data_IF_672751858356
#
_entry.id   IF_672751858356
#
_cell.length_a   1.000
_cell.length_b   1.000
_cell.length_c   1.000
_cell.angle_alpha   90.00
_cell.angle_beta   90.00
_cell.angle_gamma   90.00
#
_symmetry.space_group_name_H-M   'P 1'
#
loop_
_entity.id
_entity.type
_entity.pdbx_description
1 polymer ?
#
# COMPACT_ATOMS: atom_id res chain seq x y z
N UNK A 1 9.00 7.83 13.60
CA UNK A 1 8.73 8.30 12.48
C UNK A 1 7.96 7.58 11.21
N UNK A 2 8.73 6.13 10.77
CA UNK A 2 7.90 5.16 10.02
C UNK A 2 6.87 4.64 10.82
N UNK A 3 6.50 4.48 11.60
CA UNK A 3 5.25 4.23 12.04
C UNK A 3 4.08 4.93 11.99
N UNK A 4 4.23 6.10 12.17
CA UNK A 4 3.16 7.52 12.20
C UNK A 4 3.07 7.15 10.84
N UNK A 5 3.85 7.20 9.73
CA UNK A 5 3.73 7.04 8.21
C UNK A 5 2.59 6.08 7.96
N UNK A 6 3.19 4.86 8.77
CA UNK A 6 2.29 3.88 8.16
C UNK A 6 0.73 3.93 8.61
N UNK A 7 0.56 4.50 9.93
CA UNK A 7 -0.24 4.36 10.45
C UNK A 7 -1.51 5.23 9.80
N UNK A 8 -0.75 6.56 9.52
CA UNK A 8 -0.98 8.01 8.77
C UNK A 8 -1.35 7.45 7.29
N UNK A 9 -1.21 7.00 6.40
CA UNK A 9 -1.27 5.83 5.64
C UNK A 9 -2.74 5.11 5.13
N UNK A 10 -2.34 4.50 6.49
CA UNK A 10 -3.77 3.40 6.70
C UNK A 10 -4.65 3.85 7.01
N UNK A 11 -4.48 5.01 7.97
CA UNK A 11 -5.89 5.69 8.22
C UNK A 11 -6.67 6.78 7.06
N UNK A 12 -5.52 7.14 6.19
CA UNK A 12 -5.74 8.33 5.41
C UNK A 12 -6.63 7.69 4.28
N UNK A 13 -6.09 6.17 3.71
CA UNK A 13 -6.58 5.37 2.54
C UNK A 13 -8.16 4.95 2.42
N UNK A 14 -8.09 4.19 4.29
CA UNK A 14 -9.41 3.95 4.50
C UNK A 14 -10.72 5.37 4.40
N UNK A 15 -10.28 6.34 5.17
CA UNK A 15 -10.90 7.50 5.12
C UNK A 15 -11.39 7.84 3.66
N UNK A 16 -10.06 7.84 2.42
CA UNK A 16 -10.72 7.85 1.07
C UNK A 16 -11.75 6.94 0.72
N UNK A 17 -11.56 5.93 1.08
CA UNK A 17 -12.28 4.70 0.69
C UNK A 17 -13.62 4.83 1.18
N UNK A 18 -13.63 4.99 2.14
CA UNK A 18 -14.87 5.05 3.06
C UNK A 18 -15.85 6.52 2.27
N UNK A 19 -15.50 7.38 2.11
CA UNK A 19 -15.41 8.35 1.14
C UNK A 19 -16.48 8.25 0.01
N UNK A 20 -15.90 7.48 -1.18
CA UNK A 20 -16.33 6.93 -1.91
C UNK A 20 -17.56 6.09 -1.48
N UNK A 21 -17.80 5.11 -0.76
CA UNK A 21 -18.84 4.68 -0.45
C UNK A 21 -20.20 5.22 0.28
N UNK A 22 -19.46 6.59 1.07
CA UNK A 22 -20.87 7.55 1.06
C UNK A 22 -21.33 8.23 0.05
N UNK A 23 -20.46 8.60 -1.00
CA UNK A 23 -21.17 9.02 -1.89
C UNK A 23 -21.28 8.29 -3.50
N UNK A 24 -22.05 6.71 -2.60
CA UNK A 24 -22.02 5.94 -3.06
C UNK A 24 -21.55 5.83 -5.04
N UNK A 25 -20.40 5.93 -4.57
CA UNK A 25 -19.97 5.67 -5.86
C UNK A 25 -19.18 3.98 -6.24
N UNK A 26 -19.08 3.93 -4.79
CA UNK A 26 -18.07 2.27 -4.83
C UNK A 26 -18.96 1.75 -3.78
N UNK A 27 -19.33 -0.01 -4.21
CA UNK A 27 -19.39 -0.53 -2.96
C UNK A 27 -18.86 -0.95 -1.60
N UNK A 28 -19.25 -0.86 -0.48
CA UNK A 28 -18.29 -1.25 0.85
C UNK A 28 -17.53 -2.27 0.83
N UNK A 29 -17.66 -3.93 0.15
CA UNK A 29 -16.55 -4.64 -0.49
C UNK A 29 -15.78 -4.80 -1.60
N UNK A 30 -16.19 -3.44 -2.28
CA UNK A 30 -14.52 -3.37 -3.19
C UNK A 30 -13.50 -2.76 -2.35
N UNK A 31 -14.34 -1.55 -1.58
CA UNK A 31 -13.38 -0.98 -0.78
C UNK A 31 -12.48 -1.82 0.19
N UNK A 32 -12.96 -2.40 1.01
CA UNK A 32 -12.41 -3.19 1.73
C UNK A 32 -12.03 -4.20 0.57
N UNK A 33 -12.07 -4.45 -0.16
CA UNK A 33 -11.25 -5.23 -1.45
C UNK A 33 -9.67 -4.70 -1.05
N UNK A 34 -9.70 -3.66 -2.14
CA UNK A 34 -8.83 -3.20 -2.73
C UNK A 34 -7.54 -2.41 -1.43
N UNK A 35 -8.39 -1.99 -0.12
CA UNK A 35 -7.57 -2.10 1.01
C UNK A 35 -6.59 -3.01 1.46
N UNK A 36 -7.47 -4.61 1.14
CA UNK A 36 -6.75 -5.47 1.55
C UNK A 36 -5.71 -5.74 0.15
N UNK A 37 -5.69 -5.34 -0.72
CA UNK A 37 -5.06 -5.96 -1.91
C UNK A 37 -4.00 -4.58 -1.89
N UNK A 38 -3.83 -3.59 -1.49
CA UNK A 38 -3.10 -2.53 -1.13
C UNK A 38 -2.04 -3.17 -0.16
N UNK A 39 -2.63 -3.66 1.27
CA UNK A 39 -1.63 -4.00 2.55
C UNK A 39 -0.81 -5.17 1.83
N UNK A 40 -1.14 -6.22 0.72
CA UNK A 40 -0.38 -6.91 0.32
C UNK A 40 0.51 -6.66 -0.90
N UNK A 41 -0.09 -6.06 -1.72
CA UNK A 41 0.88 -5.53 -3.01
C UNK A 41 1.68 -4.48 -2.52
N UNK A 42 1.51 -3.86 -1.68
CA UNK A 42 2.62 -2.79 -1.19
C UNK A 42 4.13 -3.58 -0.80
N UNK A 43 4.00 -4.20 0.26
CA UNK A 43 4.67 -4.63 0.55
C UNK A 43 5.41 -5.92 -0.35
N UNK A 44 4.77 -6.69 -1.12
CA UNK A 44 5.59 -7.20 -1.95
C UNK A 44 5.88 -6.41 -2.97
N UNK A 45 5.18 -5.35 -3.33
CA UNK A 45 6.06 -4.28 -4.09
C UNK A 45 7.58 -4.08 -3.82
N UNK A 46 7.70 -3.86 -2.46
CA UNK A 46 9.01 -3.16 -1.57
C UNK A 46 10.01 -4.15 -1.77
N UNK A 47 9.57 -5.22 -1.01
CA UNK A 47 10.13 -6.71 -1.26
C UNK A 47 10.90 -7.07 -2.51
N UNK A 48 10.04 -6.94 -3.80
CA UNK A 48 10.50 -7.39 -5.37
C UNK A 48 11.54 -5.82 -5.38
N UNK A 49 11.16 -4.76 -5.66
CA UNK A 49 12.33 -3.81 -5.61
C UNK A 49 13.73 -3.84 -4.38
N UNK A 50 13.77 -4.33 -3.18
CA UNK A 50 14.88 -4.22 -2.58
C UNK A 50 15.07 -6.05 -3.26
N UNK A 51 14.83 -6.73 -3.96
CA UNK A 51 15.46 -7.80 -4.39
C UNK A 51 16.26 -7.96 -5.37
N UNK A 52 15.64 -6.51 -6.56
CA UNK A 52 16.19 -6.20 -7.60
C UNK A 52 17.67 -5.42 -7.18
N UNK A 53 17.39 -4.96 -6.34
CA UNK A 53 18.39 -3.63 -5.93
C UNK A 53 19.61 -4.49 -5.65
N UNK A 54 19.42 -5.60 -4.68
CA UNK A 54 20.22 -6.40 -3.93
C UNK A 54 20.74 -7.15 -4.89
N UNK A 55 20.83 -7.89 -6.16
CA UNK A 55 20.61 -8.42 -7.27
C UNK A 55 21.66 -7.55 -8.01
N UNK A 56 21.63 -6.26 -7.88
CA UNK A 56 22.50 -5.54 -8.93
C UNK A 56 23.96 -5.90 -7.94
N UNK A 57 25.26 -6.38 -8.59
CA UNK A 57 26.49 -6.36 -8.02
C UNK A 57 26.87 -4.93 -7.41
N UNK A 58 27.37 -4.90 -6.09
CA UNK A 58 28.08 -3.84 -5.53
C UNK A 58 29.85 -3.87 -5.80
N UNK A 59 29.70 -3.96 -7.60
CA UNK A 59 30.99 -4.06 -8.23
C UNK A 59 31.55 -2.59 -8.64
N UNK A 60 32.04 -2.72 -6.73
CA UNK A 60 33.31 -1.28 -6.74
C UNK A 60 34.41 -1.27 -6.80
N UNK A 61 34.58 -1.74 -8.16
CA UNK A 61 35.82 -1.65 -8.86
C UNK A 61 36.16 -0.36 -8.93
#
# INVERSE_FOLDING_TARGET
GLSLVLGAALVAGAAMGWAQVALSAHYPTDVLGGWCTALAVVPMTAWLVDRVADSRPNDGT
#
